data_IF_274514131990
#
_entry.id   IF_274514131990
#
_cell.length_a   1.000
_cell.length_b   1.000
_cell.length_c   1.000
_cell.angle_alpha   90.00
_cell.angle_beta   90.00
_cell.angle_gamma   90.00
#
_symmetry.space_group_name_H-M   'P 1'
#
loop_
_entity.id
_entity.type
_entity.pdbx_description
1 polymer ?
#
# COMPACT_ATOMS: atom_id res chain seq x y z
N UNK A 1 -3.53 0.89 29.31
CA UNK A 1 -2.83 0.71 28.53
C UNK A 1 -3.39 0.26 27.06
N UNK A 2 -3.26 0.68 25.75
CA UNK A 2 -3.75 0.20 24.82
C UNK A 2 -2.86 -0.86 24.54
N UNK A 3 -4.15 -1.56 23.29
CA UNK A 3 -3.27 -3.10 22.57
C UNK A 3 -1.76 -2.97 22.01
N UNK A 4 -0.35 -3.83 21.87
CA UNK A 4 0.34 -3.41 21.63
C UNK A 4 0.40 -4.02 19.96
N UNK A 5 0.87 -3.19 18.79
CA UNK A 5 1.39 -3.35 17.66
C UNK A 5 1.85 -4.67 17.62
N UNK A 6 1.05 -5.51 16.69
CA UNK A 6 1.45 -7.14 15.91
C UNK A 6 1.24 -7.25 14.67
N UNK A 7 1.97 -7.63 13.93
CA UNK A 7 2.45 -8.18 12.52
C UNK A 7 1.72 -9.21 12.04
N UNK A 8 0.52 -9.26 11.20
CA UNK A 8 -0.21 -10.09 10.79
C UNK A 8 0.19 -10.56 9.36
N UNK A 9 0.96 -11.55 9.17
CA UNK A 9 1.51 -11.96 7.60
C UNK A 9 0.10 -12.04 6.72
N UNK A 10 0.17 -10.95 5.76
CA UNK A 10 -0.80 -11.18 4.54
C UNK A 10 -0.18 -11.68 3.20
N UNK A 11 -1.17 -12.52 2.35
CA UNK A 11 -1.08 -13.41 1.35
C UNK A 11 -0.75 -12.18 0.00
N UNK A 12 0.46 -11.95 -0.28
CA UNK A 12 0.83 -11.24 -2.10
C UNK A 12 1.59 -11.62 -2.54
N UNK A 13 1.59 -11.96 -3.76
CA UNK A 13 2.43 -12.11 -4.62
C UNK A 13 4.09 -11.73 -3.79
N UNK A 14 4.89 -12.82 -3.46
CA UNK A 14 6.49 -12.18 -2.79
C UNK A 14 6.98 -11.60 -4.10
N UNK A 15 7.82 -10.71 -3.79
CA UNK A 15 8.99 -9.13 -4.52
C UNK A 15 9.52 -10.27 -5.17
N UNK A 16 10.58 -9.81 -6.16
CA UNK A 16 11.63 -10.27 -6.91
C UNK A 16 12.90 -9.91 -5.18
N UNK A 17 12.88 -10.93 -5.36
CA UNK A 17 14.97 -10.66 -3.95
C UNK A 17 15.83 -10.14 -4.69
N UNK A 18 16.52 -9.68 -6.17
CA UNK A 18 17.36 -9.39 -7.04
C UNK A 18 16.99 -7.80 -7.45
N UNK A 19 15.51 -7.52 -7.92
CA UNK A 19 15.45 -5.95 -7.96
C UNK A 19 13.75 -6.02 -8.36
N UNK A 20 12.90 -5.67 -7.44
CA UNK A 20 11.44 -5.60 -6.92
C UNK A 20 10.91 -4.31 -7.59
N UNK A 21 11.76 -3.48 -7.47
CA UNK A 21 11.45 -2.55 -8.51
C UNK A 21 10.02 -1.87 -8.31
N UNK A 22 9.66 -1.48 -6.81
CA UNK A 22 8.52 -0.68 -6.38
C UNK A 22 8.41 0.52 -6.81
N UNK A 23 7.13 0.73 -7.83
CA UNK A 23 6.72 1.60 -7.81
C UNK A 23 5.27 2.28 -7.67
N UNK A 24 5.10 3.30 -7.36
CA UNK A 24 3.68 3.95 -6.93
C UNK A 24 3.27 4.54 -7.21
N UNK A 25 1.40 4.96 -7.72
CA UNK A 25 1.10 6.02 -8.45
C UNK A 25 -0.16 6.56 -7.06
N UNK A 26 0.41 7.26 -6.53
CA UNK A 26 -0.79 8.39 -5.99
C UNK A 26 -1.48 9.31 -6.23
N UNK A 27 -2.69 9.75 -5.84
CA UNK A 27 -3.55 10.72 -6.24
C UNK A 27 -4.37 11.26 -4.98
N UNK A 28 -5.26 12.01 -4.71
CA UNK A 28 -6.30 12.02 -3.44
C UNK A 28 -7.00 10.43 -3.43
N UNK A 29 -7.44 9.43 -3.88
CA UNK A 29 -8.48 8.66 -3.18
C UNK A 29 -7.69 7.41 -4.14
N UNK A 30 -6.82 7.15 -5.00
CA UNK A 30 -6.30 6.03 -5.37
C UNK A 30 -4.63 6.01 -5.01
N UNK A 31 -4.41 4.66 -4.49
CA UNK A 31 -3.16 4.27 -4.74
C UNK A 31 -2.93 2.83 -5.04
N UNK A 32 -2.11 3.15 -6.10
CA UNK A 32 -1.37 2.15 -6.74
C UNK A 32 0.03 1.08 -6.65
N UNK A 33 0.22 0.49 -6.25
CA UNK A 33 1.74 -0.20 -6.02
C UNK A 33 1.56 -1.38 -7.04
N UNK A 34 3.05 -1.20 -8.12
CA UNK A 34 3.33 -1.99 -8.96
C UNK A 34 4.69 -2.58 -8.17
N UNK A 35 4.87 -4.05 -8.25
CA UNK A 35 6.44 -4.40 -8.03
C UNK A 35 6.47 -5.76 -9.11
N UNK A 36 7.96 -6.26 -9.29
CA UNK A 36 8.14 -6.95 -10.08
C UNK A 36 7.69 -8.30 -8.70
N UNK A 37 6.91 -9.47 -9.50
CA UNK A 37 6.96 -9.86 -8.62
C UNK A 37 7.54 -11.43 -8.83
N UNK A 38 7.95 -12.22 -8.08
CA UNK A 38 9.25 -13.58 -7.70
C UNK A 38 7.88 -14.59 -8.39
N UNK A 39 7.99 -14.72 -9.93
CA UNK A 39 7.91 -16.22 -10.30
C UNK A 39 8.78 -16.80 -10.52
N UNK A 40 8.79 -18.59 -9.94
CA UNK A 40 9.89 -19.06 -10.14
C UNK A 40 9.70 -19.48 -11.53
N UNK A 41 10.96 -18.91 -11.95
CA UNK A 41 11.82 -19.72 -13.46
C UNK A 41 12.30 -21.18 -13.66
N UNK A 42 12.10 -22.20 -13.56
CA UNK A 42 12.48 -23.51 -13.03
C UNK A 42 13.92 -23.67 -14.09
N UNK A 43 14.01 -23.13 -15.33
CA UNK A 43 14.99 -23.58 -16.13
C UNK A 43 16.11 -22.48 -15.90
N UNK A 44 15.53 -21.48 -14.68
CA UNK A 44 16.70 -20.65 -14.23
C UNK A 44 18.21 -20.60 -13.14
N UNK A 45 19.27 -21.15 -14.19
CA UNK A 45 20.17 -21.51 -12.98
C UNK A 45 21.09 -20.65 -11.93
N UNK A 46 20.81 -19.37 -12.32
CA UNK A 46 21.31 -18.31 -11.41
C UNK A 46 22.59 -17.90 -12.19
N UNK A 47 23.28 -18.10 -12.94
CA UNK A 47 24.56 -18.03 -13.69
C UNK A 47 24.08 -16.55 -14.65
N UNK A 48 23.40 -16.04 -15.11
CA UNK A 48 23.06 -15.07 -16.23
C UNK A 48 22.07 -14.03 -15.22
N UNK A 49 22.16 -13.28 -14.37
CA UNK A 49 20.89 -12.29 -13.91
C UNK A 49 21.00 -11.17 -15.17
N UNK A 50 19.76 -11.04 -15.20
CA UNK A 50 19.32 -10.36 -16.37
C UNK A 50 18.95 -8.68 -15.39
N UNK A 51 19.62 -7.78 -16.37
CA UNK A 51 19.44 -6.59 -15.48
C UNK A 51 17.78 -6.28 -15.89
N UNK A 52 16.87 -5.86 -15.04
CA UNK A 52 15.76 -5.26 -15.30
C UNK A 52 15.26 -4.07 -15.19
N UNK A 53 14.81 -3.41 -15.86
CA UNK A 53 14.34 -1.46 -15.41
C UNK A 53 12.95 -1.64 -16.34
N UNK A 54 12.22 0.16 -15.33
CA UNK A 54 11.05 0.36 -15.35
C UNK A 54 10.37 -0.11 -17.13
N UNK A 55 10.88 0.00 -17.44
CA UNK A 55 11.32 -0.04 -18.99
C UNK A 55 11.06 -1.78 -19.67
N UNK A 56 11.81 -2.73 -19.01
CA UNK A 56 11.92 -4.17 -19.66
C UNK A 56 10.47 -4.46 -19.48
N UNK A 57 10.09 -5.40 -20.69
CA UNK A 57 8.94 -5.72 -20.92
C UNK A 57 9.02 -7.31 -20.49
N UNK A 58 7.94 -7.99 -20.52
CA UNK A 58 7.56 -9.12 -20.35
C UNK A 58 7.82 -10.00 -18.68
N UNK A 59 7.88 -8.65 -18.04
CA UNK A 59 8.37 -8.96 -16.34
C UNK A 59 6.86 -9.52 -15.87
N UNK A 60 6.83 -10.43 -14.89
CA UNK A 60 5.79 -10.70 -13.76
C UNK A 60 5.55 -9.68 -12.95
N UNK A 61 4.58 -9.09 -12.91
CA UNK A 61 4.28 -7.58 -12.17
C UNK A 61 2.84 -8.31 -11.06
N UNK A 62 3.40 -7.77 -9.83
CA UNK A 62 2.13 -7.54 -8.66
C UNK A 62 1.26 -6.14 -8.74
N UNK A 63 0.31 -6.19 -8.69
CA UNK A 63 -0.69 -4.83 -8.89
C UNK A 63 -1.23 -4.57 -7.81
N UNK A 64 -0.70 -4.05 -6.81
CA UNK A 64 -2.07 -3.96 -5.62
C UNK A 64 -2.94 -2.39 -5.84
N UNK A 65 -4.06 -2.36 -5.91
CA UNK A 65 -4.84 -1.23 -6.76
C UNK A 65 -6.08 -0.66 -4.76
N UNK A 66 -5.65 0.45 -4.45
CA UNK A 66 -5.85 0.72 -3.09
C UNK A 66 -6.88 1.95 -3.46
N UNK A 67 -8.47 2.10 -3.38
CA UNK A 67 -9.26 2.61 -3.34
C UNK A 67 -10.40 2.89 -2.57
N UNK A 68 -10.53 3.84 -1.43
CA UNK A 68 -9.59 5.21 -1.25
C UNK A 68 -8.65 4.90 -0.41
N UNK A 69 -7.57 5.34 -0.12
CA UNK A 69 -6.38 5.09 0.73
C UNK A 69 -6.49 6.14 1.63
N UNK A 70 -6.16 6.35 2.64
CA UNK A 70 -5.96 7.39 3.75
C UNK A 70 -4.67 8.07 4.30
N UNK A 71 -3.41 6.83 3.72
CA UNK A 71 -2.24 7.65 4.29
C UNK A 71 -0.96 6.46 3.40
N UNK A 72 -0.04 7.32 3.29
CA UNK A 72 1.07 5.74 2.49
C UNK A 72 2.73 7.22 3.25
N UNK A 73 3.60 6.15 3.04
CA UNK A 73 4.35 6.31 3.11
C UNK A 73 5.47 5.28 2.58
N UNK A 74 6.38 6.14 1.83
CA UNK A 74 7.46 4.81 1.21
C UNK A 74 8.92 5.53 0.84
N UNK A 75 9.76 4.64 1.05
CA UNK A 75 10.78 5.19 1.77
C UNK A 75 11.92 4.08 2.39
N UNK A 76 12.98 4.84 2.98
CA UNK A 76 14.10 3.69 4.12
C UNK A 76 13.05 2.98 4.55
N UNK A 77 13.08 1.82 5.74
CA UNK A 77 14.71 1.44 5.66
C UNK A 77 14.49 0.38 4.18
N UNK A 78 16.02 0.26 3.87
CA UNK A 78 16.41 -0.93 2.99
C UNK A 78 16.57 -2.53 3.86
N UNK A 79 16.57 -3.48 3.24
CA UNK A 79 16.53 -4.82 3.93
C UNK A 79 18.09 -4.80 4.97
N UNK A 80 18.98 -4.02 4.33
CA UNK A 80 20.18 -3.72 5.34
C UNK A 80 19.77 -3.31 6.54
N UNK A 81 19.01 -1.82 6.32
CA UNK A 81 18.70 -1.34 7.49
C UNK A 81 17.45 -1.97 8.19
N UNK A 82 16.83 -2.72 7.92
CA UNK A 82 15.64 -2.80 8.42
C UNK A 82 15.74 -3.07 9.97
N UNK A 83 16.69 -3.45 10.57
CA UNK A 83 16.78 -3.49 11.96
C UNK A 83 16.65 -2.25 12.62
N UNK A 84 16.55 -1.30 11.87
CA UNK A 84 16.27 0.28 12.69
C UNK A 84 14.50 0.33 12.33
N UNK A 85 13.98 -0.10 11.77
CA UNK A 85 12.44 0.01 11.81
C UNK A 85 11.77 0.13 13.11
N UNK A 86 10.96 0.70 13.77
CA UNK A 86 10.16 0.16 14.46
C UNK A 86 9.02 -0.88 15.17
N UNK A 87 9.10 -1.80 13.77
CA UNK A 87 8.36 -3.18 14.04
C UNK A 87 8.89 -3.84 13.69
N UNK A 88 10.40 -3.86 13.56
CA UNK A 88 11.50 -4.99 13.35
C UNK A 88 11.57 -6.05 14.70
N UNK A 89 11.51 -5.27 16.02
CA UNK A 89 11.26 -6.04 17.52
C UNK A 89 10.08 -6.79 17.28
N UNK A 90 8.87 -6.59 16.53
CA UNK A 90 7.52 -7.31 16.66
C UNK A 90 7.54 -8.73 14.94
N UNK A 91 9.11 -8.91 14.72
CA UNK A 91 8.63 -9.53 13.41
C UNK A 91 8.88 -9.24 12.40
N UNK A 92 9.16 -7.53 11.90
CA UNK A 92 8.95 -7.37 10.45
C UNK A 92 10.39 -8.23 10.08
N UNK A 93 10.07 -8.34 8.39
CA UNK A 93 11.77 -9.00 7.83
C UNK A 93 11.42 -8.30 6.45
N UNK A 94 12.49 -8.61 5.70
CA UNK A 94 12.70 -8.04 4.22
C UNK A 94 12.51 -8.87 3.59
N UNK A 95 11.48 -8.21 2.57
CA UNK A 95 11.21 -9.21 1.61
C UNK A 95 9.58 -9.65 1.92
N UNK A 96 8.98 -9.16 2.69
CA UNK A 96 7.45 -9.72 3.52
C UNK A 96 6.56 -8.39 3.34
N UNK A 97 5.53 -9.20 3.58
CA UNK A 97 3.76 -8.00 3.70
C UNK A 97 3.58 -8.50 4.82
N UNK A 98 3.02 -7.47 5.34
CA UNK A 98 2.05 -7.69 6.81
C UNK A 98 1.06 -6.61 6.67
N UNK A 99 -0.17 -7.02 7.46
CA UNK A 99 -0.98 -6.02 7.96
C UNK A 99 -0.15 -5.72 9.60
N UNK A 100 -0.87 -4.29 10.35
CA UNK A 100 -0.15 -3.94 11.40
C UNK A 100 -1.46 -3.87 12.47
N UNK A 101 -1.50 -4.79 12.72
CA UNK A 101 -2.50 -4.67 14.11
C UNK A 101 -2.66 -3.55 15.35
N UNK A 102 -3.69 -3.27 15.42
CA UNK A 102 -3.61 -2.14 16.98
C UNK A 102 -2.58 -1.19 16.20
N UNK A 103 -2.62 -0.42 15.18
CA UNK A 103 -2.12 0.27 14.59
C UNK A 103 -1.86 1.74 15.32
N UNK A 104 -0.15 1.73 15.84
CA UNK A 104 -0.11 3.02 16.25
C UNK A 104 -0.13 4.64 15.38
N UNK A 105 -0.05 3.90 14.06
CA UNK A 105 0.03 5.13 13.19
C UNK A 105 -1.63 5.45 12.80
N UNK A 106 -2.30 4.65 12.50
CA UNK A 106 -4.09 5.10 12.99
C UNK A 106 -4.81 5.35 14.05
N UNK A 107 -3.84 5.30 15.40
CA UNK A 107 -4.39 5.86 16.54
C UNK A 107 -4.02 7.72 16.92
N UNK A 108 -2.70 7.50 15.61
CA UNK A 108 -1.79 9.14 15.63
C UNK A 108 -2.64 9.38 14.72
N UNK A 109 -3.25 9.30 13.35
CA UNK A 109 -3.76 10.24 12.21
C UNK A 109 -5.68 10.25 13.31
N UNK A 110 -5.92 9.77 13.89
CA UNK A 110 -7.43 9.74 14.69
C UNK A 110 -7.49 10.44 15.64
N UNK A 111 -6.06 10.88 16.69
CA UNK A 111 -5.65 11.70 17.17
C UNK A 111 -5.93 13.15 16.90
N UNK A 112 -4.90 13.66 15.58
CA UNK A 112 -4.54 14.44 15.42
C UNK A 112 -5.81 15.36 14.52
N UNK A 113 -6.73 14.51 13.95
CA UNK A 113 -8.17 14.80 13.67
C UNK A 113 -9.34 15.28 14.52
N UNK A 114 -9.20 14.89 16.01
CA UNK A 114 -9.55 15.33 16.78
C UNK A 114 -10.18 16.59 17.08
N UNK A 115 -9.15 17.72 16.41
CA UNK A 115 -9.22 19.20 16.13
C UNK A 115 -11.14 19.74 15.72
N UNK A 116 -11.38 18.64 14.98
CA UNK A 116 -12.39 18.96 14.00
C UNK A 116 -13.82 18.53 15.10
N UNK A 117 -14.66 19.81 15.03
CA UNK A 117 -15.78 19.54 15.75
C UNK A 117 -16.79 18.33 15.78
N UNK A 118 -16.56 17.76 14.90
CA UNK A 118 -17.22 16.62 14.30
C UNK A 118 -16.40 15.33 14.30
N UNK A 119 -15.72 15.28 15.07
CA UNK A 119 -14.88 13.98 15.10
C UNK A 119 -15.69 13.16 16.21
N UNK A 120 -15.46 11.74 14.97
CA UNK A 120 -16.13 10.24 15.49
C UNK A 120 -15.09 9.52 15.12
N UNK A 121 -14.29 8.75 16.29
CA UNK A 121 -13.19 7.99 16.27
C UNK A 121 -13.87 7.07 15.21
N UNK A 122 -14.89 6.39 15.04
CA UNK A 122 -15.39 5.10 14.51
C UNK A 122 -15.23 5.35 12.81
N UNK A 123 -15.25 6.78 12.32
CA UNK A 123 -14.17 7.00 11.15
C UNK A 123 -13.13 6.03 10.85
N UNK A 124 -12.51 5.82 11.68
CA UNK A 124 -10.94 5.43 11.58
C UNK A 124 -10.95 3.72 11.99
N UNK A 125 -11.90 3.00 12.66
CA UNK A 125 -11.81 1.98 12.73
C UNK A 125 -11.89 0.67 11.86
N UNK A 126 -12.61 1.48 10.95
CA UNK A 126 -12.57 0.84 9.34
C UNK A 126 -11.07 0.53 8.64
N UNK A 127 -10.22 1.47 8.74
CA UNK A 127 -9.01 1.71 8.34
C UNK A 127 -8.29 0.35 8.92
N UNK A 128 -7.45 -0.36 8.20
CA UNK A 128 -6.36 -1.19 7.94
C UNK A 128 -4.93 -0.66 7.54
N UNK A 129 -4.04 -0.85 8.36
CA UNK A 129 -2.48 -0.59 8.27
C UNK A 129 -1.79 -1.70 7.55
N UNK A 130 -0.90 -1.49 6.60
CA UNK A 130 -0.43 -2.47 5.79
C UNK A 130 0.90 -2.29 5.51
N UNK A 131 1.78 -2.88 5.44
CA UNK A 131 3.64 -2.73 5.45
C UNK A 131 3.87 -4.13 4.59
N UNK A 132 4.55 -3.60 3.38
CA UNK A 132 5.48 -4.33 2.48
C UNK A 132 6.91 -3.91 2.42
N UNK A 133 7.78 -5.28 2.57
CA UNK A 133 9.54 -4.27 2.39
C UNK A 133 10.08 -5.07 1.53
N UNK A 134 10.83 -4.01 0.69
CA UNK A 134 11.82 -4.55 -0.59
C UNK A 134 13.10 -4.64 -0.33
N UNK A 135 13.55 -4.35 -1.05
CA UNK A 135 15.04 -4.34 -1.61
C UNK A 135 15.68 -3.03 -0.94
N UNK A 136 15.71 -2.09 -1.79
CA UNK A 136 15.97 -0.98 -1.10
C UNK A 136 14.41 0.29 -0.61
N UNK A 137 13.72 -0.19 -0.13
CA UNK A 137 12.51 0.35 0.59
C UNK A 137 11.56 -0.66 1.31
N UNK A 138 10.73 0.32 2.17
CA UNK A 138 10.01 -0.17 2.94
C UNK A 138 8.36 1.05 2.10
N UNK A 139 7.64 0.42 2.06
CA UNK A 139 6.30 0.87 1.97
C UNK A 139 5.29 0.78 2.87
N UNK A 140 4.33 1.55 3.66
CA UNK A 140 3.32 1.45 4.39
C UNK A 140 2.32 2.41 4.25
N UNK A 141 1.11 1.25 4.28
CA UNK A 141 -0.55 2.28 3.54
C UNK A 141 -1.61 1.68 4.46
N UNK A 142 -2.50 3.54 4.71
CA UNK A 142 -3.68 2.70 5.47
C UNK A 142 -4.90 3.10 4.48
N UNK A 143 -5.68 1.73 4.58
CA UNK A 143 -6.56 1.84 3.97
C UNK A 143 -7.53 0.67 4.57
N UNK A 144 -8.99 0.63 3.84
CA UNK A 144 -10.10 -0.37 4.30
C UNK A 144 -9.55 -1.46 4.18
N UNK A 145 -9.23 -1.50 3.03
CA UNK A 145 -8.73 -3.02 2.02
C UNK A 145 -8.27 -2.69 0.75
N UNK A 146 -7.39 -3.83 -0.10
CA UNK A 146 -7.40 -3.21 -1.42
C UNK A 146 -7.55 -4.78 -2.22
N UNK A 147 -7.28 -4.68 -3.53
CA UNK A 147 -6.99 -5.54 -4.66
C UNK A 147 -5.99 -6.25 -5.15
N UNK A 148 -5.58 -7.27 -5.37
CA UNK A 148 -4.21 -7.57 -5.87
C UNK A 148 -4.44 -8.65 -7.09
N UNK A 149 -4.04 -8.01 -8.34
CA UNK A 149 -3.59 -8.56 -9.78
C UNK A 149 -2.16 -9.03 -9.87
N UNK A 150 -2.34 -9.94 -10.94
CA UNK A 150 -1.27 -10.52 -11.38
C UNK A 150 -1.21 -10.01 -12.56
N UNK A 151 0.03 -9.19 -13.47
CA UNK A 151 0.32 -8.73 -15.10
C UNK A 151 1.86 -9.15 -15.64
N UNK A 152 1.65 -9.17 -16.42
CA UNK A 152 3.01 -9.35 -17.78
C UNK A 152 3.51 -7.77 -18.51
N UNK A 153 4.36 -7.58 -18.14
CA UNK A 153 4.89 -6.49 -19.21
C UNK A 153 5.94 -5.68 -18.24
N UNK A 154 6.03 -4.49 -18.71
CA UNK A 154 6.87 -3.66 -18.21
C UNK A 154 5.83 -2.50 -17.25
N UNK A 155 6.98 -2.55 -16.16
CA UNK A 155 6.35 -2.07 -14.47
C UNK A 155 5.59 -0.40 -15.10
N UNK A 156 6.50 0.18 -15.76
CA UNK A 156 5.79 1.52 -16.10
C UNK A 156 4.46 2.31 -16.65
N UNK A 157 5.02 1.03 -17.81
CA UNK A 157 3.93 1.13 -18.50
C UNK A 157 2.24 0.72 -18.16
N UNK A 158 2.47 -0.50 -17.68
CA UNK A 158 1.54 -1.23 -17.08
C UNK A 158 0.71 -0.23 -16.09
N UNK A 159 1.78 0.06 -15.05
CA UNK A 159 1.31 1.09 -13.93
C UNK A 159 0.65 2.20 -14.67
N UNK A 160 1.38 3.33 -15.52
CA UNK A 160 0.66 4.22 -16.53
C UNK A 160 -0.80 4.24 -16.95
N UNK A 161 -0.75 3.08 -17.80
CA UNK A 161 -1.93 2.35 -18.41
C UNK A 161 -2.92 2.35 -17.16
N UNK A 162 -2.82 1.65 -15.71
CA UNK A 162 -4.22 1.43 -15.08
C UNK A 162 -4.03 2.92 -14.25
N UNK A 163 -3.52 3.76 -14.40
CA UNK A 163 -3.42 5.21 -13.70
C UNK A 163 -4.35 6.25 -14.55
N UNK A 164 -4.25 5.65 -15.77
CA UNK A 164 -5.19 6.61 -16.73
C UNK A 164 -6.59 5.70 -16.91
N UNK A 165 -6.82 4.80 -16.47
CA UNK A 165 -8.39 3.95 -16.39
C UNK A 165 -9.06 4.97 -15.29
N UNK A 166 -10.06 5.31 -15.91
CA UNK A 166 -11.04 6.37 -15.12
C UNK A 166 -11.81 4.82 -14.38
N UNK A 167 -11.56 4.97 -13.52
CA UNK A 167 -12.76 4.12 -12.55
C UNK A 167 -14.31 4.64 -12.90
N UNK A 168 -15.55 3.91 -13.65
CA UNK A 168 -16.86 4.10 -13.67
C UNK A 168 -16.85 4.55 -12.20
N UNK A 169 -17.00 6.12 -11.93
CA UNK A 169 -17.28 7.01 -10.50
C UNK A 169 -18.90 5.53 -10.14
N UNK A 170 -18.35 4.78 -8.83
CA UNK A 170 -19.62 4.25 -8.26
C UNK A 170 -20.44 5.79 -8.00
N UNK A 171 -21.79 5.76 -8.68
CA UNK A 171 -22.71 6.54 -7.98
C UNK A 171 -22.70 7.55 -6.46
N UNK A 172 -21.95 8.47 -6.19
CA UNK A 172 -21.29 8.95 -4.88
C UNK A 172 -22.99 9.05 -4.85
N UNK A 173 -23.78 7.78 -3.70
CA UNK A 173 -25.64 8.39 -3.34
C UNK A 173 -25.14 9.94 -2.13
N UNK A 174 -26.06 10.85 -3.52
CA UNK A 174 -25.81 12.57 -3.05
C UNK A 174 -25.40 12.32 -1.31
N UNK A 175 -23.99 12.67 -1.16
CA UNK A 175 -23.89 13.04 0.67
C UNK A 175 -24.91 14.47 0.74
N UNK A 176 -25.86 13.76 0.73
CA UNK A 176 -26.95 15.92 1.79
C UNK A 176 -26.10 15.90 2.76
N UNK A 177 -25.14 16.75 2.75
CA UNK A 177 -24.69 17.36 3.44
C UNK A 177 -25.17 18.58 3.22
N UNK A 178 -25.98 19.18 3.95
CA UNK A 178 -26.27 21.09 4.24
C UNK A 178 -26.87 21.55 3.33
N UNK A 179 -28.31 21.61 3.27
CA UNK A 179 -29.74 22.52 2.89
C UNK A 179 -30.61 21.93 3.73
N UNK A 180 -30.26 22.21 4.89
CA UNK A 180 -31.48 22.80 6.13
C UNK A 180 -30.81 23.53 7.24
N UNK A 181 -30.23 24.42 7.31
CA UNK A 181 -30.35 25.77 7.76
C UNK A 181 -30.75 27.15 7.18
N UNK A 182 -31.30 27.18 6.29
CA UNK A 182 -31.90 28.32 5.95
C UNK A 182 -33.38 27.74 5.82
N UNK A 183 -34.39 28.70 7.25
CA UNK A 183 -35.13 28.69 7.09
C UNK A 183 -35.19 29.27 8.54
N UNK A 184 -35.52 30.50 8.63
CA UNK A 184 -35.94 31.32 9.81
C UNK A 184 -37.03 31.35 9.98
N UNK A 185 -37.45 31.84 10.98
CA UNK A 185 -38.66 31.96 12.05
C UNK A 185 -39.93 30.98 12.41
#
# INVERSE_FOLDING_TARGET
MGASETLQPIDVPPSSAGAPLPHVFADEERLLIAYLANVPDPAFDGTNPRAVSPATGDQPLAILTVEPYLALQFGPPNDEAIGGHRLYGLGLKPYSAFEVLNSSWIASLEKANRVHSSHTPELFSAYRHFILTFHDSTLEFIARDFQVSLREGAVLAILMEIAGRRTPVRDPRPVRLLDRLLGRN
#
